data_IF_184975864852
#
_entry.id   IF_184975864852
#
_cell.length_a   1.000
_cell.length_b   1.000
_cell.length_c   1.000
_cell.angle_alpha   90.00
_cell.angle_beta   90.00
_cell.angle_gamma   90.00
#
_symmetry.space_group_name_H-M   'P 1'
#
loop_
_entity.id
_entity.type
_entity.pdbx_description
1 polymer ?
#
# COMPACT_ATOMS: atom_id res chain seq x y z
N UNK A 1 -7.08 -22.56 7.82
CA UNK A 1 -6.28 -23.38 6.41
C UNK A 1 -7.44 -22.19 5.48
N UNK A 2 -6.91 -21.18 5.21
CA UNK A 2 -7.14 -20.14 3.95
C UNK A 2 -6.50 -18.89 3.86
N UNK A 3 -6.34 -17.95 4.87
CA UNK A 3 -5.76 -16.81 5.18
C UNK A 3 -4.74 -15.95 4.16
N UNK A 4 -4.24 -16.76 3.18
CA UNK A 4 -3.15 -16.28 2.12
C UNK A 4 -3.83 -15.88 1.09
N UNK A 5 -4.64 -17.56 0.65
CA UNK A 5 -5.18 -17.37 -0.59
C UNK A 5 -6.20 -16.44 -0.70
N UNK A 6 -7.38 -16.24 0.53
CA UNK A 6 -8.12 -15.47 0.32
C UNK A 6 -7.52 -13.84 0.55
N UNK A 7 -6.59 -13.67 1.32
CA UNK A 7 -6.19 -12.18 0.43
C UNK A 7 -5.47 -12.07 -0.64
N UNK A 8 -5.02 -13.10 -1.09
CA UNK A 8 -4.51 -12.80 -2.86
C UNK A 8 -5.99 -12.67 -3.55
N UNK A 9 -6.83 -13.50 -3.12
CA UNK A 9 -8.02 -13.50 -4.22
C UNK A 9 -8.96 -11.70 -4.09
N UNK A 10 -8.73 -11.45 -2.81
CA UNK A 10 -9.39 -9.95 -2.38
C UNK A 10 -8.57 -9.01 -2.88
N UNK A 11 -7.14 -9.23 -3.26
CA UNK A 11 -6.22 -8.44 -3.94
C UNK A 11 -6.83 -8.00 -5.09
N UNK A 12 -6.78 -9.32 -5.62
CA UNK A 12 -6.65 -9.15 -7.31
C UNK A 12 -8.56 -8.63 -7.81
N UNK A 13 -9.40 -8.98 -6.62
CA UNK A 13 -10.77 -8.35 -6.69
C UNK A 13 -10.49 -6.57 -6.72
N UNK A 14 -9.83 -6.35 -5.52
CA UNK A 14 -9.58 -4.93 -5.57
C UNK A 14 -8.78 -4.29 -6.55
N UNK A 15 -7.90 -5.11 -7.34
CA UNK A 15 -7.33 -4.37 -8.20
C UNK A 15 -8.32 -4.28 -9.57
N UNK A 16 -9.31 -5.49 -9.49
CA UNK A 16 -10.21 -5.58 -10.63
C UNK A 16 -10.81 -3.87 -10.51
N UNK A 17 -11.52 -4.26 -9.52
CA UNK A 17 -12.12 -3.33 -9.49
C UNK A 17 -12.11 -1.30 -9.44
N UNK A 18 -10.39 -1.21 -9.03
CA UNK A 18 -9.66 -0.57 -9.33
C UNK A 18 -9.47 0.02 -10.35
N UNK A 19 -9.14 -0.62 -11.41
CA UNK A 19 -9.27 -0.43 -13.21
C UNK A 19 -10.60 -0.55 -13.44
N UNK A 20 -11.53 -1.47 -13.32
CA UNK A 20 -13.06 -1.03 -13.97
C UNK A 20 -13.69 0.59 -13.47
N UNK A 21 -13.35 0.60 -12.36
CA UNK A 21 -14.05 2.00 -12.04
C UNK A 21 -13.43 3.14 -12.11
N UNK A 22 -11.99 3.10 -12.85
CA UNK A 22 -10.91 4.41 -12.64
C UNK A 22 -10.89 4.78 -11.12
N UNK A 23 -10.40 4.02 -10.44
CA UNK A 23 -10.18 4.55 -8.91
C UNK A 23 -9.08 4.88 -8.69
N UNK A 24 -8.77 5.79 -7.54
CA UNK A 24 -7.95 6.85 -7.52
C UNK A 24 -7.06 5.43 -6.53
N UNK A 25 -5.35 5.73 -6.48
CA UNK A 25 -4.24 4.67 -6.44
C UNK A 25 -4.69 4.97 -4.81
N UNK A 26 -5.03 5.38 -4.10
CA UNK A 26 -5.64 5.35 -2.87
C UNK A 26 -6.44 3.92 -2.26
N UNK A 27 -7.20 3.91 -2.75
CA UNK A 27 -8.33 2.99 -2.69
C UNK A 27 -7.37 1.33 -3.10
N UNK A 28 -6.52 1.30 -3.42
CA UNK A 28 -5.21 0.21 -3.58
C UNK A 28 -4.55 0.02 -1.78
N UNK A 29 -4.14 1.48 -1.72
CA UNK A 29 -3.33 1.42 -0.32
C UNK A 29 -4.50 1.10 0.64
N UNK A 30 -5.53 1.86 0.90
CA UNK A 30 -6.41 1.27 1.77
C UNK A 30 -6.69 -0.10 1.86
N UNK A 31 -7.24 -0.94 1.00
CA UNK A 31 -6.70 -2.41 0.96
C UNK A 31 -5.47 -3.00 1.73
N UNK A 32 -4.50 -2.40 1.37
CA UNK A 32 -2.72 -2.36 1.95
C UNK A 32 -3.08 -2.30 3.47
N UNK A 33 -3.43 -1.24 3.74
CA UNK A 33 -3.82 -1.06 5.39
C UNK A 33 -4.57 -1.60 6.09
N UNK A 34 -5.64 -1.60 5.39
CA UNK A 34 -7.03 -2.49 6.12
C UNK A 34 -6.16 -4.14 6.26
N UNK A 35 -5.57 -4.80 5.10
CA UNK A 35 -5.03 -6.04 5.52
C UNK A 35 -3.92 -6.20 6.19
N UNK A 36 -2.96 -4.97 6.69
CA UNK A 36 -1.57 -4.78 7.52
C UNK A 36 -0.88 -5.80 7.67
N UNK A 37 -1.70 -6.36 9.24
CA UNK A 37 -1.20 -7.30 9.83
C UNK A 37 -1.28 -8.69 9.39
N UNK A 38 -2.23 -9.35 7.61
CA UNK A 38 -2.14 -10.23 7.19
C UNK A 38 -0.80 -10.48 6.62
N UNK A 39 -0.48 -8.90 5.94
CA UNK A 39 0.32 -8.41 4.79
C UNK A 39 1.72 -8.61 5.56
N UNK A 40 2.18 -8.52 7.12
CA UNK A 40 3.44 -8.16 7.73
C UNK A 40 3.71 -10.19 8.41
N UNK A 41 2.79 -10.50 8.14
CA UNK A 41 2.78 -11.93 8.72
C UNK A 41 3.51 -13.12 7.92
N UNK A 42 2.31 -12.95 7.34
CA UNK A 42 2.17 -14.16 5.81
C UNK A 42 3.08 -13.43 4.77
N UNK A 43 3.88 -14.61 3.96
CA UNK A 43 4.97 -14.33 2.63
C UNK A 43 4.18 -14.89 1.65
N UNK A 44 4.41 -14.34 0.78
CA UNK A 44 3.76 -14.38 -0.19
C UNK A 44 4.25 -13.61 -1.71
N UNK A 45 4.25 -14.16 -2.88
CA UNK A 45 4.70 -12.75 -4.12
C UNK A 45 3.83 -12.15 -4.13
N UNK A 46 4.90 -10.66 -3.96
CA UNK A 46 3.71 -9.49 -4.46
C UNK A 46 2.97 -9.59 -5.81
N UNK A 47 3.69 -10.03 -6.49
CA UNK A 47 3.02 -10.52 -8.06
C UNK A 47 1.77 -10.99 -7.91
N UNK A 48 1.66 -12.00 -7.12
CA UNK A 48 0.51 -12.64 -6.35
C UNK A 48 -0.88 -12.09 -6.16
N UNK A 49 -0.64 -10.76 -5.46
CA UNK A 49 -1.59 -9.96 -4.58
C UNK A 49 -1.96 -8.72 -5.98
N UNK A 50 -0.94 -8.40 -6.58
CA UNK A 50 -1.01 -6.94 -7.48
C UNK A 50 -0.54 -7.01 -8.64
N UNK A 51 -1.12 -6.82 -9.69
CA UNK A 51 0.06 -6.60 -10.94
C UNK A 51 0.93 -5.65 -10.58
N UNK A 52 2.27 -5.33 -11.50
CA UNK A 52 3.50 -4.32 -11.51
C UNK A 52 2.81 -3.08 -11.33
N UNK A 53 1.58 -2.69 -12.09
CA UNK A 53 1.17 -1.69 -12.20
C UNK A 53 0.73 -0.75 -10.97
N UNK A 54 -0.46 -1.72 -10.63
CA UNK A 54 -0.87 -2.04 -9.43
C UNK A 54 -0.01 -1.35 -8.02
N UNK A 55 1.26 -2.31 -7.81
CA UNK A 55 1.87 -1.95 -6.91
C UNK A 55 2.49 -0.97 -7.16
N UNK A 56 3.09 -0.52 -8.02
CA UNK A 56 3.71 0.90 -8.40
C UNK A 56 2.82 1.69 -8.18
N UNK A 57 1.75 1.76 -8.29
CA UNK A 57 0.48 2.94 -7.75
C UNK A 57 0.50 3.06 -6.12
N UNK A 58 0.31 1.38 -5.82
CA UNK A 58 0.59 1.46 -4.21
C UNK A 58 1.80 1.98 -3.59
N UNK A 59 2.89 1.81 -3.94
CA UNK A 59 3.83 2.11 -3.67
C UNK A 59 4.50 3.89 -3.55
N UNK A 60 4.00 4.09 -4.76
CA UNK A 60 3.96 5.67 -4.77
C UNK A 60 3.05 6.53 -4.00
N UNK A 61 1.92 6.37 -4.04
CA UNK A 61 0.61 6.71 -3.13
C UNK A 61 0.93 6.18 -1.35
N UNK A 62 1.39 5.29 -1.64
CA UNK A 62 1.77 4.76 -0.15
C UNK A 62 3.08 5.70 0.59
N UNK A 63 4.05 5.84 -0.25
CA UNK A 63 5.20 6.94 0.23
C UNK A 63 4.78 8.00 0.82
N UNK A 64 4.02 8.75 -0.28
CA UNK A 64 3.08 10.09 -0.11
C UNK A 64 2.40 10.20 1.34
N UNK A 65 1.75 8.99 1.60
CA UNK A 65 0.82 9.06 2.90
C UNK A 65 1.57 8.73 4.23
N UNK A 66 2.76 7.89 3.69
CA UNK A 66 3.71 7.96 5.27
C UNK A 66 4.44 9.00 5.32
N UNK A 67 4.56 10.02 4.79
CA UNK A 67 5.70 11.39 4.95
C UNK A 67 4.31 12.52 5.37
N UNK A 68 3.04 12.42 4.47
CA UNK A 68 2.01 13.42 5.70
C UNK A 68 2.17 12.77 6.54
N UNK A 69 1.83 11.78 7.23
CA UNK A 69 1.87 11.26 8.56
C UNK A 69 2.85 11.65 9.09
N UNK A 70 4.33 11.55 8.91
CA UNK A 70 5.19 11.51 9.66
C UNK A 70 5.80 13.17 10.03
N UNK A 71 4.56 14.14 8.93
CA UNK A 71 4.49 15.18 9.44
C UNK A 71 3.86 15.92 10.41
N UNK A 72 2.46 15.17 10.75
CA UNK A 72 1.43 15.42 11.46
C UNK A 72 0.28 15.76 10.71
N UNK A 73 0.44 15.53 9.19
CA UNK A 73 -0.65 15.55 8.27
C UNK A 73 -1.72 14.77 7.92
N UNK A 74 -3.09 15.09 8.31
CA UNK A 74 -4.22 13.86 7.37
C UNK A 74 -4.06 14.09 5.89
N UNK A 75 -4.28 13.23 5.49
CA UNK A 75 -4.31 12.67 3.75
C UNK A 75 -6.05 13.13 3.63
N UNK A 76 -6.51 13.52 2.90
CA UNK A 76 -7.94 13.61 2.38
C UNK A 76 -8.03 13.04 1.22
N UNK A 77 -8.54 11.70 1.33
CA UNK A 77 -8.96 10.54 0.02
C UNK A 77 -10.84 10.92 -0.34
N UNK A 78 -10.54 11.23 -1.87
CA UNK A 78 -12.11 11.42 -2.09
C UNK A 78 -12.23 9.77 -2.70
N UNK A 79 -13.06 8.71 -2.22
CA UNK A 79 -13.39 7.78 -2.18
C UNK A 79 -14.88 8.15 -3.16
N UNK A 80 -15.40 7.34 -3.59
CA UNK A 80 -16.61 6.56 -4.91
C UNK A 80 -17.49 6.98 -3.40
N UNK A 81 -17.67 6.78 -2.14
CA UNK A 81 -18.60 7.49 -1.52
C UNK A 81 -18.44 8.57 -0.47
N UNK A 82 -17.56 9.35 -0.71
CA UNK A 82 -17.11 10.71 -0.71
C UNK A 82 -16.21 11.17 0.49
N UNK A 83 -15.01 11.91 0.76
CA UNK A 83 -14.39 12.44 1.41
C UNK A 83 -14.05 11.67 2.64
N UNK A 84 -12.86 10.89 3.36
CA UNK A 84 -12.37 9.86 3.98
C UNK A 84 -11.51 10.69 4.25
N UNK A 85 -11.00 11.20 5.29
CA UNK A 85 -10.71 11.40 6.67
C UNK A 85 -9.63 10.22 6.16
N UNK A 86 -8.32 10.24 6.06
CA UNK A 86 -7.12 9.47 5.83
C UNK A 86 -6.84 9.36 7.59
N UNK A 87 -6.70 8.39 8.29
CA UNK A 87 -6.12 7.82 9.62
C UNK A 87 -5.20 8.69 9.48
N UNK A 88 -4.59 8.94 9.95
CA UNK A 88 -3.26 8.70 11.09
C UNK A 88 -2.13 7.34 11.28
N UNK A 89 -3.19 6.21 11.18
CA UNK A 89 -2.33 5.17 11.33
C UNK A 89 -2.15 4.48 9.72
N UNK A 90 -2.97 4.72 9.02
CA UNK A 90 -2.86 4.38 7.64
C UNK A 90 -1.59 4.44 7.19
N UNK A 91 -0.79 5.51 7.40
CA UNK A 91 0.46 5.85 7.17
C UNK A 91 1.35 4.81 8.20
N UNK A 92 1.51 4.26 9.48
CA UNK A 92 1.70 3.67 10.51
C UNK A 92 1.77 1.72 9.57
N UNK A 93 0.41 2.10 9.32
CA UNK A 93 0.43 0.78 8.67
C UNK A 93 0.88 0.33 7.46
N UNK A 94 1.10 0.70 6.71
CA UNK A 94 1.53 0.93 5.31
C UNK A 94 3.08 0.88 5.42
N UNK A 95 3.27 1.55 6.48
CA UNK A 95 5.29 1.95 7.13
C UNK A 95 5.69 0.25 7.10
N UNK A 96 5.18 -0.56 8.36
CA UNK A 96 5.35 -1.94 8.24
C UNK A 96 4.93 -2.76 7.31
N UNK A 97 4.04 -2.68 6.45
CA UNK A 97 4.26 -3.51 5.61
C UNK A 97 5.18 -3.37 4.50
N UNK A 98 5.28 -2.13 4.06
CA UNK A 98 6.54 -1.82 2.96
C UNK A 98 8.14 -2.21 3.37
N UNK A 99 8.25 -1.77 5.29
CA UNK A 99 9.85 -2.37 5.61
C UNK A 99 9.34 -3.84 5.33
N UNK A 100 8.24 -4.82 5.72
CA UNK A 100 8.22 -5.95 5.35
C UNK A 100 8.26 -6.46 4.37
N UNK A 101 7.85 -5.65 2.82
CA UNK A 101 8.10 -6.37 1.93
C UNK A 101 9.45 -6.02 1.47
N UNK A 102 9.92 -5.08 1.78
CA UNK A 102 12.05 -4.41 1.81
C UNK A 102 12.78 -5.89 2.37
N UNK A 103 12.71 -6.27 3.55
CA UNK A 103 12.91 -7.37 3.99
C UNK A 103 12.55 -8.58 3.29
N UNK A 104 12.02 -8.85 2.68
CA UNK A 104 11.67 -10.38 1.74
C UNK A 104 12.33 -10.07 0.18
N UNK A 105 13.23 -8.48 0.37
CA UNK A 105 13.68 -8.30 -0.98
C UNK A 105 12.67 -8.38 -2.30
N UNK A 106 11.67 -7.46 -2.42
CA UNK A 106 10.56 -7.14 -3.43
C UNK A 106 10.51 -6.16 -3.61
N UNK A 107 10.73 -5.33 -2.77
CA UNK A 107 10.36 -3.81 -2.93
C UNK A 107 12.17 -3.09 -2.53
N UNK A 108 12.54 -2.00 -3.00
CA UNK A 108 13.68 -1.04 -2.49
C UNK A 108 12.84 0.02 -1.58
N UNK A 109 13.14 0.50 -0.43
CA UNK A 109 12.59 1.14 0.28
C UNK A 109 13.11 2.11 1.29
N UNK A 110 13.23 3.45 1.33
CA UNK A 110 14.17 4.19 1.74
C UNK A 110 12.94 5.55 2.54
N UNK A 111 13.36 5.95 3.45
CA UNK A 111 12.52 7.06 4.26
C UNK A 111 13.81 7.82 4.15
N UNK A 112 13.09 9.22 3.92
CA UNK A 112 14.23 10.76 4.24
C UNK A 112 14.51 10.82 5.73
N UNK A 113 15.39 11.56 5.85
CA UNK A 113 15.46 11.98 6.94
C UNK A 113 15.97 14.13 6.67
N UNK A 114 15.35 14.62 7.36
CA UNK A 114 14.66 16.13 6.78
C UNK A 114 14.49 16.78 6.18
N UNK A 115 14.56 17.23 4.99
CA UNK A 115 14.14 17.62 3.46
C UNK A 115 14.39 17.07 2.43
N UNK A 116 14.93 15.73 2.43
CA UNK A 116 14.86 14.14 2.17
C UNK A 116 13.32 13.89 1.20
N UNK A 117 13.35 13.73 0.15
CA UNK A 117 12.43 12.27 -0.74
C UNK A 117 11.87 11.32 -0.45
N UNK A 118 11.30 10.44 0.49
CA UNK A 118 10.91 9.39 0.90
C UNK A 118 10.69 8.35 -0.88
N UNK A 119 11.04 7.45 -1.05
CA UNK A 119 11.38 6.49 -1.99
C UNK A 119 10.58 5.19 -2.15
N UNK A 120 9.64 4.65 -2.58
CA UNK A 120 9.53 2.82 -2.58
C UNK A 120 9.38 2.79 -3.99
N UNK A 121 10.16 1.69 -4.46
CA UNK A 121 9.99 0.88 -5.73
C UNK A 121 10.34 -0.75 -5.94
N UNK A 122 9.54 -1.11 -7.03
CA UNK A 122 9.42 -2.45 -7.04
C UNK A 122 10.91 -3.19 -7.42
N UNK A 123 11.28 -3.86 -6.91
CA UNK A 123 12.29 -5.05 -7.76
C UNK A 123 12.27 -5.75 -8.66
N UNK A 124 12.42 -5.96 -9.85
CA UNK A 124 12.67 -6.09 -10.90
C UNK A 124 13.40 -7.72 -10.64
N UNK A 125 12.71 -8.61 -10.29
CA UNK A 125 13.53 -9.76 -10.64
C UNK A 125 12.45 -10.60 -11.34
#
# INVERSE_FOLDING_TARGET
MNSAQELQTAGRERESAWCEYELGPQYLTSFVAEHSAALVHFEYDLRSLFSEQALKAVLAHGVTTIDANRRGLRMFSIGSGGLKEGSLEDGAKLLAVFRKWAETGHVHFELASGEGTSEARLLVR
#
